data_IF_408075642605
#
_entry.id   IF_408075642605
#
_cell.length_a   1.000
_cell.length_b   1.000
_cell.length_c   1.000
_cell.angle_alpha   90.00
_cell.angle_beta   90.00
_cell.angle_gamma   90.00
#
_symmetry.space_group_name_H-M   'P 1'
#
loop_
_entity.id
_entity.type
_entity.pdbx_description
1 polymer ?
#
# COMPACT_ATOMS: atom_id res chain seq x y z
N UNK A 1 -81.82 48.10 -4.66
CA UNK A 1 -81.72 46.56 -5.01
C UNK A 1 -80.15 46.10 -4.58
N UNK A 2 -79.25 47.00 -5.11
CA UNK A 2 -77.63 46.70 -4.79
C UNK A 2 -77.63 46.57 -4.12
N UNK A 3 -77.88 47.74 -3.07
CA UNK A 3 -77.53 47.70 -1.61
C UNK A 3 -77.90 46.62 -0.51
N UNK A 4 -79.01 45.83 -0.58
CA UNK A 4 -79.57 45.07 -0.18
C UNK A 4 -78.71 43.66 -0.49
N UNK A 5 -78.08 43.82 -1.77
CA UNK A 5 -77.13 42.51 -2.19
C UNK A 5 -75.51 42.95 -1.49
N UNK A 6 -75.39 43.36 -1.41
CA UNK A 6 -74.11 44.23 -0.87
C UNK A 6 -73.80 44.26 0.63
N UNK A 7 -75.21 44.73 1.47
CA UNK A 7 -75.08 44.07 2.89
C UNK A 7 -75.42 42.42 3.06
N UNK A 8 -75.69 41.79 2.24
CA UNK A 8 -76.21 40.16 2.04
C UNK A 8 -74.57 39.78 2.35
N UNK A 9 -73.72 39.92 1.61
CA UNK A 9 -72.24 39.81 1.45
C UNK A 9 -71.09 40.34 2.26
N UNK A 10 -71.91 40.82 2.83
CA UNK A 10 -70.70 41.43 4.17
C UNK A 10 -70.21 40.47 5.01
N UNK A 11 -71.28 39.92 5.23
CA UNK A 11 -70.61 38.64 6.62
C UNK A 11 -70.16 37.52 5.88
N UNK A 12 -70.04 37.13 5.15
CA UNK A 12 -69.60 36.44 4.09
C UNK A 12 -68.25 36.29 3.98
N UNK A 13 -67.93 37.90 3.56
CA UNK A 13 -66.50 38.90 3.37
C UNK A 13 -65.74 38.98 4.17
N UNK A 14 -66.49 39.36 5.62
CA UNK A 14 -65.78 39.49 6.98
C UNK A 14 -65.54 37.88 7.18
N UNK A 15 -65.97 36.75 7.23
CA UNK A 15 -65.51 35.46 7.35
C UNK A 15 -64.30 34.97 6.84
N UNK A 16 -64.59 35.61 5.64
CA UNK A 16 -63.24 34.80 4.21
C UNK A 16 -62.07 35.52 4.78
N UNK A 17 -62.13 36.86 5.06
CA UNK A 17 -61.17 37.75 5.29
C UNK A 17 -60.44 36.72 6.96
N UNK A 18 -61.27 37.08 8.15
CA UNK A 18 -60.95 35.88 9.12
C UNK A 18 -60.16 34.77 9.24
N UNK A 19 -60.95 34.27 7.65
CA UNK A 19 -59.46 32.88 7.48
C UNK A 19 -58.45 32.81 6.99
N UNK A 20 -58.67 34.02 6.05
CA UNK A 20 -57.68 34.32 5.60
C UNK A 20 -55.96 34.86 6.69
N UNK A 21 -56.53 35.37 7.69
CA UNK A 21 -56.02 35.73 8.77
C UNK A 21 -55.52 34.41 9.74
N UNK A 22 -56.69 33.53 9.46
CA UNK A 22 -55.95 32.34 10.25
C UNK A 22 -55.14 31.58 9.59
N UNK A 23 -54.73 31.56 8.36
CA UNK A 23 -53.81 30.90 7.57
C UNK A 23 -52.58 31.63 7.30
N UNK A 24 -52.30 32.75 7.40
CA UNK A 24 -51.11 33.32 7.30
C UNK A 24 -50.14 33.13 8.45
N UNK A 25 -50.95 32.45 9.75
CA UNK A 25 -49.72 32.23 10.67
C UNK A 25 -49.25 30.32 10.19
N UNK A 26 -50.06 29.84 9.46
CA UNK A 26 -49.74 28.24 8.50
C UNK A 26 -48.63 28.75 7.37
N UNK A 27 -48.06 29.99 7.45
CA UNK A 27 -47.33 29.42 6.00
C UNK A 27 -45.85 29.61 6.83
N UNK A 28 -45.92 30.04 7.77
CA UNK A 28 -44.57 29.77 9.05
C UNK A 28 -44.17 28.70 9.46
N UNK A 29 -44.71 27.45 9.90
CA UNK A 29 -44.63 26.35 10.23
C UNK A 29 -44.39 25.35 8.89
N UNK A 30 -45.26 25.53 7.79
CA UNK A 30 -44.94 25.27 6.46
C UNK A 30 -43.19 25.32 6.17
N UNK A 31 -43.07 26.30 6.46
CA UNK A 31 -41.42 27.50 5.99
C UNK A 31 -40.52 26.68 7.01
N UNK A 32 -40.82 26.24 8.07
CA UNK A 32 -39.74 25.13 8.66
C UNK A 32 -39.93 24.14 8.83
N UNK A 33 -40.84 23.35 8.39
CA UNK A 33 -41.22 22.02 7.99
C UNK A 33 -40.38 21.88 6.48
N UNK A 34 -40.01 22.89 5.75
CA UNK A 34 -39.37 22.49 4.39
C UNK A 34 -37.95 22.81 4.78
N UNK A 35 -38.02 23.63 5.55
CA UNK A 35 -36.38 24.11 6.21
C UNK A 35 -35.78 22.54 6.63
N UNK A 36 -36.76 22.42 7.55
CA UNK A 36 -36.37 21.16 7.99
C UNK A 36 -36.06 19.58 7.09
N UNK A 37 -37.27 19.54 6.77
CA UNK A 37 -36.66 18.47 5.15
C UNK A 37 -35.37 18.61 4.48
N UNK A 38 -34.91 20.02 4.46
CA UNK A 38 -33.50 20.20 3.12
C UNK A 38 -33.10 20.03 4.41
N UNK A 39 -33.04 20.32 5.43
CA UNK A 39 -31.61 19.78 6.62
C UNK A 39 -31.56 18.51 6.82
N UNK A 40 -32.54 17.38 7.11
CA UNK A 40 -32.59 16.52 6.79
C UNK A 40 -32.17 15.34 5.51
N UNK A 41 -32.38 16.27 4.61
CA UNK A 41 -31.53 15.50 3.12
C UNK A 41 -30.46 15.53 3.06
N UNK A 42 -29.82 17.23 3.69
CA UNK A 42 -28.76 17.80 3.22
C UNK A 42 -27.88 16.63 4.66
N UNK A 43 -27.90 16.23 5.65
CA UNK A 43 -27.40 15.50 6.59
C UNK A 43 -27.51 14.06 6.26
N UNK A 44 -28.58 13.45 5.48
CA UNK A 44 -28.60 12.10 5.05
C UNK A 44 -27.43 12.33 3.78
N UNK A 45 -26.79 12.84 2.78
CA UNK A 45 -26.37 12.80 1.80
C UNK A 45 -24.64 13.04 2.76
N UNK A 46 -24.34 14.16 3.73
CA UNK A 46 -23.30 14.77 4.10
C UNK A 46 -22.79 13.34 5.24
N UNK A 47 -23.91 12.34 5.66
CA UNK A 47 -23.33 10.60 6.01
C UNK A 47 -23.17 9.69 4.97
N UNK A 48 -24.01 10.26 4.18
CA UNK A 48 -23.99 8.87 3.24
C UNK A 48 -22.19 9.24 2.71
N UNK A 49 -22.36 10.24 2.31
CA UNK A 49 -20.58 10.76 2.09
C UNK A 49 -19.69 10.64 2.85
N UNK A 50 -19.52 10.57 4.12
CA UNK A 50 -18.47 9.94 5.34
C UNK A 50 -18.57 9.00 5.22
N UNK A 51 -19.51 7.99 4.96
CA UNK A 51 -19.60 6.65 5.54
C UNK A 51 -18.55 6.04 3.93
N UNK A 52 -19.10 6.75 2.82
CA UNK A 52 -18.54 6.06 1.55
C UNK A 52 -16.33 6.29 1.72
N UNK A 53 -16.38 7.53 2.29
CA UNK A 53 -14.97 7.81 2.61
C UNK A 53 -14.39 7.41 3.70
N UNK A 54 -14.88 6.64 4.86
CA UNK A 54 -14.40 5.78 5.65
C UNK A 54 -14.06 4.44 4.92
N UNK A 55 -14.94 4.00 3.93
CA UNK A 55 -15.04 2.78 3.72
C UNK A 55 -13.77 2.52 3.12
N UNK A 56 -13.58 3.98 1.81
CA UNK A 56 -12.76 3.60 1.21
C UNK A 56 -11.32 4.19 1.84
N UNK A 57 -11.20 4.69 2.61
CA UNK A 57 -9.87 5.11 4.19
C UNK A 57 -9.75 3.74 4.34
N UNK A 58 -10.88 2.27 4.73
CA UNK A 58 -10.39 1.75 5.13
C UNK A 58 -9.65 0.43 4.28
N UNK A 59 -10.52 0.63 3.06
CA UNK A 59 -10.06 -0.15 2.02
C UNK A 59 -8.20 0.01 1.70
N UNK A 60 -8.16 1.08 1.47
CA UNK A 60 -6.84 1.51 1.42
C UNK A 60 -5.75 1.35 2.27
N UNK A 61 -5.72 1.21 3.58
CA UNK A 61 -5.28 1.20 4.66
C UNK A 61 -5.22 -0.50 4.88
N UNK A 62 -6.11 -1.34 5.02
CA UNK A 62 -5.72 -3.08 4.01
C UNK A 62 -5.10 -3.12 3.28
N UNK A 63 -4.99 -2.64 1.74
CA UNK A 63 -4.56 -2.82 0.79
C UNK A 63 -2.97 -2.46 1.05
N UNK A 64 -2.45 -1.47 2.19
CA UNK A 64 -1.08 -1.40 2.46
C UNK A 64 -1.07 -2.24 3.55
N UNK A 65 -2.13 -2.59 4.63
CA UNK A 65 -1.29 -3.08 5.84
C UNK A 65 -1.19 -5.01 4.87
N UNK A 66 -1.73 -5.54 3.73
CA UNK A 66 -1.97 -6.61 3.35
C UNK A 66 -0.29 -6.22 2.40
N UNK A 67 -0.20 -5.62 2.09
CA UNK A 67 1.11 -5.51 1.12
C UNK A 67 2.30 -5.08 2.04
N UNK A 68 2.25 -4.78 2.81
CA UNK A 68 3.41 -4.92 3.83
C UNK A 68 3.58 -6.59 4.61
N UNK A 69 2.76 -6.74 4.49
CA UNK A 69 2.11 -8.44 5.15
C UNK A 69 3.19 -9.38 4.40
N UNK A 70 2.95 -9.16 2.88
CA UNK A 70 3.20 -10.25 2.26
C UNK A 70 4.57 -9.82 1.60
N UNK A 71 5.16 -8.85 1.41
CA UNK A 71 6.45 -8.14 1.62
C UNK A 71 7.44 -8.83 2.96
N UNK A 72 7.33 -9.02 4.09
CA UNK A 72 7.67 -9.15 5.26
C UNK A 72 7.55 -10.77 5.23
N UNK A 73 6.78 -11.60 4.45
CA UNK A 73 6.36 -12.73 4.97
C UNK A 73 7.83 -13.50 3.96
N UNK A 74 7.99 -12.52 2.44
CA UNK A 74 8.68 -12.94 1.49
C UNK A 74 10.60 -12.51 1.79
N UNK A 75 10.65 -11.46 2.82
CA UNK A 75 11.50 -11.55 3.48
C UNK A 75 12.22 -12.39 4.34
N UNK A 76 11.23 -12.59 4.82
CA UNK A 76 11.61 -13.79 6.25
C UNK A 76 11.80 -15.33 5.58
N UNK A 77 11.10 -15.47 4.11
CA UNK A 77 11.14 -16.59 3.43
C UNK A 77 12.83 -16.07 3.01
N UNK A 78 12.79 -15.53 2.59
CA UNK A 78 13.89 -15.66 1.50
C UNK A 78 15.55 -15.32 2.36
N UNK A 79 15.46 -14.92 3.81
CA UNK A 79 16.20 -14.99 4.57
C UNK A 79 16.40 -16.14 5.54
N UNK A 80 15.47 -17.07 5.51
CA UNK A 80 15.52 -18.10 5.87
C UNK A 80 16.38 -19.36 5.07
N UNK A 81 16.46 -19.06 3.59
CA UNK A 81 17.01 -20.11 3.22
C UNK A 81 18.16 -19.63 2.08
N UNK A 82 18.53 -18.78 2.37
CA UNK A 82 19.55 -18.00 1.97
C UNK A 82 20.93 -18.65 2.66
N UNK A 83 20.89 -18.80 3.56
CA UNK A 83 22.30 -19.75 4.80
C UNK A 83 22.59 -20.75 3.94
N UNK A 84 21.40 -21.50 3.35
CA UNK A 84 21.68 -23.04 2.70
C UNK A 84 22.20 -22.86 0.99
N UNK A 85 21.22 -21.75 0.35
CA UNK A 85 21.08 -22.07 -0.81
C UNK A 85 22.63 -22.22 -1.60
N UNK A 86 22.92 -22.88 -2.61
CA UNK A 86 23.97 -22.71 -3.55
C UNK A 86 24.36 -21.15 -4.28
N UNK A 87 25.37 -20.93 -4.64
CA UNK A 87 25.81 -20.10 -5.48
C UNK A 87 24.63 -19.31 -6.64
N UNK A 88 24.32 -20.48 -7.83
CA UNK A 88 23.56 -19.92 -8.68
C UNK A 88 22.19 -19.44 -8.41
N UNK A 89 21.91 -19.95 -7.20
CA UNK A 89 20.82 -19.47 -6.23
C UNK A 89 20.22 -18.29 -5.86
N UNK A 90 21.43 -18.26 -4.93
CA UNK A 90 21.72 -16.85 -4.30
C UNK A 90 21.73 -15.24 -5.86
N UNK A 91 22.27 -15.60 -7.08
CA UNK A 91 22.58 -14.92 -7.99
C UNK A 91 21.27 -15.03 -8.61
N UNK A 92 19.89 -15.75 -8.66
CA UNK A 92 18.82 -16.07 -9.09
C UNK A 92 17.87 -15.06 -8.24
N UNK A 93 18.21 -14.65 -6.81
CA UNK A 93 17.47 -14.53 -5.78
C UNK A 93 18.07 -13.00 -5.63
N UNK A 94 19.32 -12.60 -6.14
CA UNK A 94 19.71 -11.13 -6.65
C UNK A 94 19.05 -10.76 -7.73
N UNK A 95 19.15 -11.43 -9.20
CA UNK A 95 18.46 -10.38 -9.94
C UNK A 95 17.42 -10.53 -10.40
N UNK A 96 16.78 -11.72 -9.63
CA UNK A 96 15.28 -12.08 -10.07
C UNK A 96 13.94 -11.66 -8.75
N UNK A 97 14.69 -11.78 -7.69
CA UNK A 97 13.35 -11.75 -6.28
C UNK A 97 13.65 -10.74 -5.86
N UNK A 98 14.74 -10.11 -5.45
CA UNK A 98 15.07 -8.96 -5.01
C UNK A 98 14.13 -7.72 -5.35
N UNK A 99 14.46 -7.28 -7.30
CA UNK A 99 14.41 -6.40 -7.72
C UNK A 99 12.64 -6.12 -7.57
N UNK A 100 11.50 -7.30 -7.53
CA UNK A 100 10.54 -7.04 -7.31
C UNK A 100 9.97 -6.54 -6.30
N UNK A 101 10.34 -6.97 -5.35
CA UNK A 101 10.18 -6.96 -3.91
C UNK A 101 10.95 -4.89 -3.52
N UNK A 102 11.78 -4.41 -4.24
CA UNK A 102 12.50 -3.00 -4.09
C UNK A 102 10.93 -2.22 -4.93
N UNK A 103 10.76 -2.73 -6.30
CA UNK A 103 9.97 -2.18 -6.73
C UNK A 103 8.33 -2.00 -5.77
N UNK A 104 8.03 -3.00 -5.22
CA UNK A 104 6.36 -3.08 -4.67
C UNK A 104 6.81 -2.13 -3.53
N UNK A 105 8.15 -1.91 -2.33
CA UNK A 105 8.51 -1.39 -1.36
C UNK A 105 8.48 0.00 -1.58
N UNK A 106 8.79 0.55 -2.92
CA UNK A 106 8.90 1.91 -3.26
C UNK A 106 7.46 1.81 -3.88
N UNK A 107 6.58 1.05 -3.94
CA UNK A 107 4.86 1.10 -4.33
C UNK A 107 4.37 1.61 -3.12
N UNK A 108 4.85 0.62 -1.94
CA UNK A 108 4.07 1.09 -0.42
C UNK A 108 4.55 2.34 -0.31
N UNK A 109 5.94 2.37 0.05
CA UNK A 109 5.78 4.13 0.68
C UNK A 109 5.14 5.15 0.20
N UNK A 110 5.41 4.92 -1.22
CA UNK A 110 4.61 6.39 -2.33
C UNK A 110 3.10 6.07 -1.38
N UNK A 111 2.12 4.90 -1.64
CA UNK A 111 0.88 4.59 -1.17
C UNK A 111 1.00 4.95 0.33
N UNK A 112 1.48 4.89 1.23
CA UNK A 112 2.12 5.41 3.02
C UNK A 112 2.17 6.77 2.71
N UNK A 113 2.79 7.58 1.87
CA UNK A 113 2.77 9.30 2.44
C UNK A 113 1.62 9.38 1.23
N UNK A 114 0.59 8.87 0.79
CA UNK A 114 -0.12 9.97 -0.43
C UNK A 114 -1.23 9.31 0.79
N UNK A 115 -1.08 8.12 1.62
CA UNK A 115 -2.26 7.79 2.70
C UNK A 115 -2.36 8.51 3.56
N UNK A 116 -1.20 8.93 4.40
CA UNK A 116 -0.69 10.25 5.42
C UNK A 116 -1.57 10.60 5.03
N UNK A 117 -1.22 12.28 3.43
CA UNK A 117 -1.64 13.10 3.52
C UNK A 117 -2.97 13.44 3.40
N UNK A 118 -3.94 12.32 3.52
CA UNK A 118 -5.26 11.96 3.05
C UNK A 118 -6.14 11.89 4.03
N UNK A 119 -5.52 11.06 5.11
CA UNK A 119 -5.82 10.03 6.09
C UNK A 119 -7.11 11.35 7.04
N UNK A 120 -8.11 10.78 7.01
CA UNK A 120 -8.51 12.25 8.39
C UNK A 120 -9.46 11.50 9.43
N UNK A 121 -9.97 10.05 9.06
CA UNK A 121 -10.75 8.88 10.02
C UNK A 121 -9.81 8.18 10.65
N UNK A 122 -9.42 7.54 9.87
CA UNK A 122 -8.83 5.91 10.37
C UNK A 122 -6.89 5.66 10.81
N UNK A 123 -6.97 5.90 11.70
CA UNK A 123 -5.65 5.24 12.39
C UNK A 123 -5.49 3.82 12.22
N UNK A 124 -3.59 3.81 11.53
CA UNK A 124 -3.56 2.39 10.97
C UNK A 124 -2.33 2.40 12.58
N UNK A 125 -2.67 0.69 12.47
CA UNK A 125 -1.57 -0.07 13.47
C UNK A 125 -0.14 0.07 12.78
N UNK A 126 0.89 0.06 12.78
CA UNK A 126 2.01 0.63 12.36
C UNK A 126 3.04 -0.40 12.65
N UNK A 127 2.85 -1.81 12.48
CA UNK A 127 3.33 -2.59 12.83
C UNK A 127 3.46 -3.76 12.05
N UNK A 128 4.61 -4.21 11.73
CA UNK A 128 5.91 -3.83 11.71
C UNK A 128 6.44 -2.25 10.58
N UNK A 129 6.85 -1.14 10.84
CA UNK A 129 6.78 -0.13 10.50
C UNK A 129 7.39 -0.49 8.92
N UNK A 130 6.64 0.27 8.16
CA UNK A 130 7.48 0.47 6.22
C UNK A 130 8.81 0.55 6.71
N UNK A 131 9.36 1.36 7.22
CA UNK A 131 11.30 1.60 7.88
C UNK A 131 11.80 0.36 8.04
N UNK A 132 11.52 -0.65 8.79
CA UNK A 132 12.00 -1.81 8.93
C UNK A 132 11.41 -2.39 8.50
N UNK A 133 11.08 -3.08 7.35
CA UNK A 133 10.61 -3.48 6.53
C UNK A 133 11.63 -3.38 5.17
N UNK A 134 11.94 -2.02 5.09
CA UNK A 134 12.87 -1.08 4.22
C UNK A 134 14.55 -1.92 4.61
N UNK A 135 14.43 -1.33 5.88
CA UNK A 135 16.00 -1.52 6.60
C UNK A 135 16.32 -3.27 6.38
N UNK A 136 15.26 -3.90 6.74
CA UNK A 136 15.53 -5.27 6.60
C UNK A 136 15.52 -6.08 5.29
N UNK A 137 15.04 -5.36 4.00
CA UNK A 137 14.96 -5.71 2.51
C UNK A 137 16.44 -5.22 2.50
N UNK A 138 17.15 -3.93 2.72
CA UNK A 138 18.17 -3.52 2.73
C UNK A 138 19.88 -4.72 3.25
N UNK A 139 19.50 -5.46 4.49
CA UNK A 139 20.12 -6.40 4.79
C UNK A 139 20.02 -7.30 4.47
N UNK A 140 19.24 -8.06 3.96
CA UNK A 140 18.40 -9.10 2.62
C UNK A 140 19.48 -9.25 1.36
N UNK A 141 19.57 -8.07 1.15
CA UNK A 141 20.55 -7.52 -0.21
C UNK A 141 22.18 -7.63 0.11
N UNK A 142 22.22 -6.36 1.28
CA UNK A 142 23.67 -7.28 1.49
C UNK A 142 24.32 -8.31 2.00
N UNK A 143 23.03 -9.10 2.61
CA UNK A 143 23.47 -10.48 3.32
C UNK A 143 24.08 -11.58 1.91
N UNK A 144 22.88 -10.94 0.95
CA UNK A 144 23.21 -12.41 -0.10
C UNK A 144 24.14 -12.02 -1.05
N UNK A 145 24.56 -10.87 -1.23
CA UNK A 145 25.66 -10.08 -1.86
C UNK A 145 26.83 -10.71 -1.76
N UNK A 146 27.08 -10.16 0.07
CA UNK A 146 28.12 -10.95 0.80
C UNK A 146 28.32 -12.27 0.81
N UNK A 147 26.99 -13.00 0.81
CA UNK A 147 27.58 -14.89 0.86
C UNK A 147 28.17 -14.96 -0.64
N UNK A 148 27.32 -14.32 -1.73
CA UNK A 148 27.87 -14.76 -2.85
C UNK A 148 29.41 -14.27 -3.02
N UNK A 149 30.11 -13.19 -2.12
CA UNK A 149 31.67 -13.09 -2.52
C UNK A 149 32.38 -14.14 -1.85
N UNK A 150 31.53 -14.51 -0.53
CA UNK A 150 32.35 -15.46 0.28
C UNK A 150 32.57 -17.09 -0.67
N UNK A 151 31.40 -17.17 -1.30
CA UNK A 151 31.56 -18.66 -2.30
C UNK A 151 32.31 -18.24 -3.69
N UNK A 152 32.98 -17.21 -4.04
CA UNK A 152 33.56 -17.10 -4.79
C UNK A 152 35.10 -16.63 -4.33
N UNK A 153 35.37 -16.49 -3.41
CA UNK A 153 36.74 -16.55 -2.93
C UNK A 153 36.95 -17.67 -2.38
N UNK A 154 36.27 -18.45 -1.78
CA UNK A 154 36.16 -20.21 -1.51
C UNK A 154 36.84 -21.55 -2.70
N UNK A 155 35.49 -20.92 -3.90
CA UNK A 155 36.05 -21.40 -5.64
C UNK A 155 37.32 -20.92 -5.37
N UNK A 156 37.64 -19.75 -5.42
CA UNK A 156 38.93 -19.44 -5.71
C UNK A 156 40.09 -20.04 -5.08
N UNK A 157 39.97 -19.94 -4.29
CA UNK A 157 41.23 -21.03 -2.65
C UNK A 157 40.82 -22.17 -3.37
N UNK A 158 40.17 -22.68 -3.46
CA UNK A 158 40.03 -24.13 -4.09
C UNK A 158 40.84 -24.04 -5.50
N UNK A 159 40.64 -23.87 -6.31
CA UNK A 159 41.28 -23.68 -7.74
C UNK A 159 42.53 -23.35 -7.22
N UNK A 160 43.34 -22.09 -6.70
CA UNK A 160 44.45 -21.98 -6.31
C UNK A 160 45.41 -23.64 -5.70
N UNK A 161 44.42 -24.08 -5.27
CA UNK A 161 45.20 -25.36 -4.09
C UNK A 161 45.39 -26.36 -5.13
N UNK A 162 44.15 -27.04 -6.24
CA UNK A 162 44.17 -27.45 -6.79
C UNK A 162 45.39 -27.15 -8.57
N UNK A 163 45.73 -25.88 -8.45
CA UNK A 163 46.84 -25.61 -9.66
C UNK A 163 48.06 -25.87 -8.79
N UNK A 164 47.59 -25.43 -7.83
CA UNK A 164 49.33 -26.18 -6.97
C UNK A 164 49.73 -27.47 -7.39
N UNK A 165 48.81 -28.13 -6.56
CA UNK A 165 48.70 -29.91 -6.87
C UNK A 165 49.19 -30.38 -8.28
N UNK A 166 48.62 -29.45 -9.29
CA UNK A 166 49.33 -30.03 -10.69
C UNK A 166 50.45 -29.33 -10.83
N UNK A 167 51.06 -28.25 -10.91
CA UNK A 167 52.07 -28.02 -10.93
C UNK A 167 53.35 -28.86 -10.21
N UNK A 168 52.91 -29.26 -9.05
CA UNK A 168 53.55 -30.20 -8.28
C UNK A 168 53.91 -31.62 -8.46
N UNK A 169 52.78 -31.94 -9.18
CA UNK A 169 53.17 -33.21 -9.89
C UNK A 169 53.61 -33.06 -11.29
N UNK A 170 53.31 -32.10 -12.21
CA UNK A 170 54.30 -31.97 -13.67
C UNK A 170 55.58 -31.60 -13.46
N UNK A 171 56.00 -30.82 -11.98
CA UNK A 171 57.18 -30.76 -11.63
C UNK A 171 58.01 -32.11 -11.29
N UNK A 172 57.47 -33.12 -10.85
CA UNK A 172 58.27 -34.55 -10.69
C UNK A 172 57.87 -35.37 -11.37
N UNK A 173 57.86 -35.08 -12.90
CA UNK A 173 57.72 -35.76 -14.12
C UNK A 173 59.14 -35.64 -14.19
N UNK A 174 59.37 -36.59 -14.95
CA UNK A 174 60.82 -36.35 -15.50
C UNK A 174 60.73 -35.72 -17.19
N UNK A 175 61.83 -35.16 -17.20
CA UNK A 175 61.97 -34.30 -18.27
C UNK A 175 62.38 -35.09 -19.99
N UNK A 176 60.55 -35.33 -20.39
CA UNK A 176 61.18 -36.22 -21.91
C UNK A 176 62.30 -35.41 -22.88
N UNK A 177 62.75 -34.45 -22.35
CA UNK A 177 62.93 -33.57 -23.92
C UNK A 177 64.25 -33.85 -24.30
N UNK A 178 65.06 -34.84 -23.34
CA UNK A 178 66.48 -34.98 -23.88
C UNK A 178 66.54 -36.57 -24.92
N UNK A 179 65.83 -37.45 -24.89
CA UNK A 179 65.36 -38.26 -26.27
C UNK A 179 65.71 -37.93 -27.15
N UNK A 180 65.47 -36.64 -27.69
CA UNK A 180 65.08 -36.58 -29.47
C UNK A 180 66.00 -36.02 -30.20
N UNK A 181 67.13 -35.88 -29.62
CA UNK A 181 68.16 -34.95 -30.46
C UNK A 181 69.44 -35.64 -31.19
N UNK A 182 69.02 -37.09 -30.60
CA UNK A 182 70.52 -38.32 -31.10
C UNK A 182 69.29 -39.48 -31.33
N UNK A 183 69.52 -39.19 -33.11
CA UNK A 183 69.67 -40.13 -34.23
C UNK A 183 69.46 -39.43 -35.77
#
# INVERSE_FOLDING_TARGET
>A
NASNSFNTHQPTLLKLQGLSEQLDPCEMPYADVRFIETDWEQTTEDFENHLTNLHNEITEERGINDGINKVTDEINHLNKDMPTLAKESLIDIQEKALPPLRTEMERLTKLDTDARRNRRIVARDNEPSLNDIKNRLSELENATQQRIQDLNNLENEQRIIETRQQIDILSQQPDITEERFEQ
#
